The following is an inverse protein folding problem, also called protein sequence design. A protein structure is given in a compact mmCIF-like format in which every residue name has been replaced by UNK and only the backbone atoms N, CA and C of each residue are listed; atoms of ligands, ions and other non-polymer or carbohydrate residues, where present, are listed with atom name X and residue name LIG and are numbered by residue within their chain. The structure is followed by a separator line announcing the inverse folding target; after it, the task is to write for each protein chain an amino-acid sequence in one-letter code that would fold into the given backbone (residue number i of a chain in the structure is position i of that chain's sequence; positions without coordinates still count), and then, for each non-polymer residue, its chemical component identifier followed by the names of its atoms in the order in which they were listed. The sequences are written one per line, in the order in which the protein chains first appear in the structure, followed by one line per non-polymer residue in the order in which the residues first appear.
data_IF_985577787659
#
_entry.id   IF_985577787659
#
_cell.length_a   1.000
_cell.length_b   1.000
_cell.length_c   1.000
_cell.angle_alpha   90.00
_cell.angle_beta   90.00
_cell.angle_gamma   90.00
#
_symmetry.space_group_name_H-M   'P 1'
#
loop_
_entity.id
_entity.type
_entity.pdbx_description
1 polymer ?
#
# COMPACT_ATOMS: atom_id res chain seq x y z
N UNK A 1 31.30 11.74 8.36
CA UNK A 1 31.00 13.16 8.79
C UNK A 1 30.20 13.61 7.17
N UNK A 2 29.26 13.92 7.22
CA UNK A 2 28.58 14.35 6.09
C UNK A 2 28.95 15.59 5.74
N UNK A 3 29.33 16.41 4.59
CA UNK A 3 29.47 17.54 3.89
C UNK A 3 28.29 18.42 3.56
N UNK A 4 28.18 19.34 3.92
CA UNK A 4 26.78 20.11 3.54
C UNK A 4 27.38 20.72 2.20
N UNK A 5 28.18 21.17 2.06
CA UNK A 5 28.63 22.20 1.01
C UNK A 5 28.29 20.94 -0.28
N UNK A 6 29.36 19.78 -0.07
CA UNK A 6 29.65 18.80 -0.83
C UNK A 6 28.58 17.29 -1.38
N UNK A 7 27.78 17.34 -0.36
CA UNK A 7 26.63 16.14 -0.36
C UNK A 7 25.30 16.80 -0.42
N UNK A 8 24.97 17.47 0.75
CA UNK A 8 23.53 17.69 1.34
C UNK A 8 22.98 19.02 -0.02
N UNK A 9 23.57 19.48 0.09
CA UNK A 9 23.08 20.87 -0.96
C UNK A 9 23.15 20.19 -2.34
N UNK A 10 24.48 19.29 -3.02
CA UNK A 10 24.22 19.12 -4.36
C UNK A 10 22.89 17.78 -4.69
N UNK A 11 22.54 17.37 -3.44
CA UNK A 11 21.66 15.93 -3.24
C UNK A 11 20.36 16.78 -3.10
N UNK A 12 20.11 17.77 -2.44
CA UNK A 12 18.98 18.99 -2.37
C UNK A 12 18.60 19.55 -3.74
N UNK A 13 19.62 19.92 -4.46
CA UNK A 13 19.58 20.70 -5.48
C UNK A 13 19.36 19.53 -6.90
N UNK A 14 20.12 18.30 -7.18
CA UNK A 14 19.51 17.27 -7.91
C UNK A 14 17.85 16.80 -7.59
N UNK A 15 17.84 16.76 -6.68
CA UNK A 15 15.83 16.20 -6.30
C UNK A 15 15.32 17.67 -6.64
N UNK A 16 15.66 18.80 -6.74
CA UNK A 16 14.99 19.97 -7.32
C UNK A 16 14.87 20.21 -8.71
N UNK A 17 16.09 19.53 -9.09
CA UNK A 17 15.88 19.75 -10.55
C UNK A 17 15.20 18.49 -11.28
N UNK A 18 15.58 17.35 -10.69
CA UNK A 18 14.19 16.04 -11.00
C UNK A 18 12.84 16.46 -10.95
N UNK A 19 12.52 17.06 -10.20
CA UNK A 19 10.75 17.52 -9.72
C UNK A 19 10.60 18.39 -10.06
N UNK A 20 11.16 19.56 -10.58
CA UNK A 20 11.04 21.27 -11.23
C UNK A 20 10.04 21.40 -10.09
N UNK A 21 10.39 21.75 -8.65
CA UNK A 21 9.07 21.64 -7.41
C UNK A 21 10.39 21.80 -5.96
N UNK A 22 10.48 22.92 -5.70
CA UNK A 22 11.51 22.65 -4.23
C UNK A 22 9.92 22.11 -2.87
N UNK A 23 9.03 21.98 -3.22
CA UNK A 23 7.75 21.13 -2.38
C UNK A 23 7.57 20.42 -2.50
N UNK A 24 8.16 19.44 -3.99
CA UNK A 24 7.98 17.80 -4.15
C UNK A 24 9.43 17.44 -3.28
N UNK A 25 10.59 17.85 -3.85
CA UNK A 25 11.90 18.02 -3.25
C UNK A 25 11.98 18.08 -1.77
N UNK A 26 11.45 18.48 -0.93
CA UNK A 26 11.24 18.54 0.44
C UNK A 26 10.57 17.80 0.56
N UNK A 27 9.24 17.51 0.03
CA UNK A 27 8.48 16.16 0.63
C UNK A 27 8.75 14.78 0.16
N UNK A 28 10.32 14.50 -0.89
CA UNK A 28 10.54 13.64 -0.91
C UNK A 28 11.85 13.10 0.04
N UNK A 29 12.38 13.95 0.74
CA UNK A 29 13.38 14.11 1.81
C UNK A 29 12.43 14.03 3.70
N UNK A 30 11.55 14.59 3.39
CA UNK A 30 10.88 14.47 4.70
C UNK A 30 10.25 12.61 4.60
N UNK A 31 10.61 11.94 3.46
CA UNK A 31 9.90 10.83 3.38
C UNK A 31 11.07 9.93 3.48
N UNK A 32 12.35 10.21 3.42
CA UNK A 32 13.39 9.28 3.47
C UNK A 32 14.53 10.81 3.33
N UNK A 33 14.68 10.88 4.81
CA UNK A 33 15.81 12.39 5.02
C UNK A 33 17.08 11.41 4.90
N UNK A 34 17.55 10.17 4.72
CA UNK A 34 18.81 9.76 4.94
C UNK A 34 19.37 10.22 3.01
N UNK A 35 18.49 10.26 1.88
CA UNK A 35 18.51 10.21 0.66
C UNK A 35 19.80 11.46 0.36
N UNK A 36 19.76 12.50 1.43
CA UNK A 36 20.47 13.60 1.18
C UNK A 36 22.08 13.29 1.44
N UNK A 37 22.60 12.27 2.08
CA UNK A 37 23.31 11.51 2.48
C UNK A 37 23.86 10.36 1.60
N UNK A 38 23.34 9.66 0.70
CA UNK A 38 22.92 8.72 -0.48
C UNK A 38 23.69 9.04 -1.64
N UNK A 39 24.56 8.06 -2.15
CA UNK A 39 25.14 8.15 -3.47
C UNK A 39 24.16 8.37 -4.35
N UNK A 40 23.79 9.14 -5.09
CA UNK A 40 22.66 9.41 -5.84
C UNK A 40 23.25 8.57 -7.55
N UNK A 41 24.71 9.40 -8.01
CA UNK A 41 24.96 8.93 -8.96
C UNK A 41 25.14 7.15 -9.29
N UNK A 42 25.71 6.52 -7.80
CA UNK A 42 25.64 5.15 -8.14
C UNK A 42 24.47 4.27 -8.05
N UNK A 43 23.18 4.63 -7.45
CA UNK A 43 21.75 4.29 -7.34
C UNK A 43 20.99 4.70 -8.02
N UNK A 44 20.73 6.08 -7.86
CA UNK A 44 19.08 6.25 -8.20
C UNK A 44 19.33 6.47 -9.83
N UNK A 45 20.06 7.10 -10.17
CA UNK A 45 20.24 7.31 -11.88
C UNK A 45 20.08 5.95 -12.55
N UNK A 46 20.69 4.95 -11.91
CA UNK A 46 21.16 3.99 -12.57
C UNK A 46 19.60 3.47 -12.78
N UNK A 47 18.81 3.31 -11.23
CA UNK A 47 17.75 2.81 -11.17
C UNK A 47 16.77 3.76 -12.07
N UNK A 48 16.82 5.23 -12.12
CA UNK A 48 15.62 5.77 -13.01
C UNK A 48 15.77 5.17 -14.38
N UNK A 49 17.21 4.90 -14.91
CA UNK A 49 17.76 4.57 -16.18
C UNK A 49 17.20 3.45 -16.56
N UNK A 50 17.43 2.14 -15.73
CA UNK A 50 16.92 0.86 -16.02
C UNK A 50 15.21 0.78 -16.04
N UNK A 51 14.60 1.83 -15.72
CA UNK A 51 13.32 2.28 -15.66
C UNK A 51 13.16 2.63 -16.85
N UNK A 52 13.65 3.90 -17.43
CA UNK A 52 13.36 4.65 -18.32
C UNK A 52 13.19 3.38 -19.75
N UNK A 53 14.57 2.77 -19.66
CA UNK A 53 14.79 1.96 -20.87
C UNK A 53 14.24 0.98 -21.33
N UNK A 54 13.39 0.54 -20.27
CA UNK A 54 12.33 -0.63 -20.50
C UNK A 54 10.43 0.07 -20.52
N UNK A 55 10.87 1.43 -20.90
CA UNK A 55 9.72 2.37 -21.27
C UNK A 55 8.65 2.72 -19.97
N UNK A 56 8.71 2.96 -18.75
CA UNK A 56 8.44 3.95 -17.77
C UNK A 56 8.02 5.03 -17.98
N UNK A 57 7.22 5.43 -17.99
CA UNK A 57 6.88 6.75 -17.91
C UNK A 57 7.81 7.65 -16.64
N UNK A 58 8.34 8.38 -16.93
CA UNK A 58 9.34 9.92 -16.24
C UNK A 58 8.24 10.01 -15.06
N UNK A 59 7.14 10.51 -15.70
CA UNK A 59 5.95 10.90 -14.14
C UNK A 59 5.85 9.86 -13.31
N UNK A 60 5.66 8.61 -13.74
CA UNK A 60 5.69 7.67 -12.49
C UNK A 60 7.02 7.36 -12.33
N UNK A 61 8.24 7.45 -12.59
CA UNK A 61 9.49 7.22 -12.03
C UNK A 61 9.42 8.19 -11.07
N UNK A 62 9.51 9.46 -11.09
CA UNK A 62 9.17 10.85 -10.25
C UNK A 62 7.95 10.45 -9.18
N UNK A 63 7.08 10.30 -10.05
CA UNK A 63 6.21 9.81 -8.40
C UNK A 63 6.47 9.17 -7.41
N UNK A 64 7.13 8.06 -8.09
CA UNK A 64 7.39 7.03 -7.04
C UNK A 64 8.84 7.40 -6.66
N UNK A 65 9.46 7.49 -6.81
CA UNK A 65 10.91 8.89 -5.75
C UNK A 65 10.50 10.01 -5.19
N UNK A 66 9.05 10.86 -5.63
CA UNK A 66 8.58 11.62 -4.05
C UNK A 66 7.74 10.52 -3.10
N UNK A 67 6.78 9.22 -3.37
CA UNK A 67 6.24 8.65 -2.51
C UNK A 67 6.90 7.56 -1.62
N UNK A 68 7.75 7.21 -2.47
CA UNK A 68 9.24 5.90 -2.08
C UNK A 68 10.03 5.98 -1.83
N UNK A 69 11.06 7.14 -1.96
CA UNK A 69 12.22 7.71 -2.49
C UNK A 69 13.61 6.43 -2.24
N UNK A 70 13.25 5.75 -1.74
CA UNK A 70 13.98 4.27 -0.74
C UNK A 70 14.14 3.23 -1.83
N UNK A 71 12.49 3.18 -2.62
CA UNK A 71 12.38 1.90 -3.79
C UNK A 71 13.55 2.35 -4.95
N UNK A 72 14.21 3.15 -4.75
CA UNK A 72 14.68 3.88 -6.16
C UNK A 72 16.22 3.87 -5.69
N UNK A 73 16.82 3.89 -4.08
CA UNK A 73 17.84 3.46 -3.61
C UNK A 73 18.27 2.45 -3.52
N UNK A 74 18.26 1.30 -4.45
CA UNK A 74 18.43 -0.06 -4.25
C UNK A 74 19.25 -0.53 -4.97
N UNK A 75 20.07 -1.91 -4.94
CA UNK A 75 21.37 -2.43 -6.14
C UNK A 75 20.89 -2.25 -7.14
N UNK A 76 21.58 -1.51 -8.43
CA UNK A 76 20.83 -1.90 -9.70
C UNK A 76 20.88 -2.98 -10.61
N UNK A 77 22.00 -3.97 -9.94
CA UNK A 77 21.99 -5.36 -10.78
C UNK A 77 20.68 -6.19 -9.95
N UNK A 78 20.37 -5.76 -9.05
CA UNK A 78 19.38 -6.21 -8.36
C UNK A 78 17.90 -6.02 -8.62
N UNK A 79 17.77 -4.76 -8.84
CA UNK A 79 16.84 -3.92 -9.13
C UNK A 79 16.56 -4.85 -10.95
N UNK A 80 17.45 -4.95 -11.86
CA UNK A 80 17.04 -4.87 -13.04
C UNK A 80 16.71 -6.35 -12.73
N UNK A 81 17.23 -7.16 -12.26
CA UNK A 81 16.28 -8.43 -12.15
C UNK A 81 15.16 -8.23 -12.15
N UNK A 82 14.27 -7.94 -11.07
CA UNK A 82 13.28 -7.50 -10.58
C UNK A 82 12.22 -7.10 -11.57
N UNK A 83 12.93 -6.07 -12.39
CA UNK A 83 12.16 -5.35 -13.39
C UNK A 83 11.98 -6.33 -14.49
N UNK A 84 13.08 -7.00 -15.00
CA UNK A 84 12.93 -8.51 -15.91
C UNK A 84 12.09 -9.73 -15.51
N UNK A 85 11.66 -9.58 -14.25
CA UNK A 85 10.89 -10.85 -14.01
C UNK A 85 9.59 -10.18 -13.90
N UNK A 86 9.23 -8.94 -14.02
CA UNK A 86 7.95 -8.11 -14.01
C UNK A 86 7.60 -8.62 -15.20
N UNK A 87 8.20 -7.52 -16.05
CA UNK A 87 8.18 -8.15 -17.67
C UNK A 87 7.70 -9.50 -18.29
N UNK A 88 8.77 -10.38 -17.83
CA UNK A 88 7.98 -11.84 -17.91
C UNK A 88 7.15 -12.33 -16.86
N UNK A 89 6.42 -11.64 -16.04
CA UNK A 89 5.14 -12.02 -15.30
C UNK A 89 3.92 -11.69 -16.66
N UNK A 90 4.61 -10.53 -17.20
CA UNK A 90 3.46 -9.87 -18.22
C UNK A 90 2.67 -8.77 -17.94
N UNK A 91 3.31 -7.96 -16.89
CA UNK A 91 3.11 -6.45 -16.31
C UNK A 91 3.38 -5.03 -17.63
N UNK A 92 2.52 -4.92 -17.89
CA UNK A 92 2.78 -3.55 -18.50
C UNK A 92 3.55 -2.32 -17.37
N UNK A 93 4.79 -2.38 -18.31
CA UNK A 93 5.92 -0.85 -17.75
C UNK A 93 5.00 0.01 -18.16
N UNK A 94 4.35 0.66 -18.87
CA UNK A 94 3.50 1.99 -18.89
C UNK A 94 2.77 2.17 -18.00
N UNK A 95 2.27 1.50 -16.56
CA UNK A 95 1.86 1.58 -15.95
C UNK A 95 1.93 1.50 -14.44
N UNK A 96 1.31 2.49 -13.74
CA UNK A 96 1.14 2.39 -12.54
C UNK A 96 1.22 1.17 -11.48
N UNK A 97 0.75 -0.04 -12.23
CA UNK A 97 0.79 -1.31 -11.69
C UNK A 97 2.44 -1.72 -11.65
N UNK A 98 2.92 -1.61 -12.54
CA UNK A 98 4.10 -2.10 -12.76
C UNK A 98 5.06 -1.45 -11.82
N UNK A 99 5.10 -0.40 -11.18
CA UNK A 99 5.77 0.29 -9.90
C UNK A 99 5.27 -0.73 -8.89
N UNK A 100 4.46 -0.57 -9.02
CA UNK A 100 3.35 -1.83 -7.61
C UNK A 100 4.35 -3.00 -7.36
N UNK A 101 4.53 -4.03 -8.68
CA UNK A 101 5.01 -5.21 -8.55
C UNK A 101 6.80 -5.41 -8.50
N UNK A 102 7.28 -3.93 -9.08
CA UNK A 102 8.55 -4.08 -8.91
C UNK A 102 8.92 -3.69 -7.33
N UNK A 103 8.04 -3.24 -6.25
CA UNK A 103 8.38 -2.66 -4.71
C UNK A 103 8.19 -4.05 -4.46
N UNK A 104 7.25 -4.62 -4.96
CA UNK A 104 6.47 -6.23 -4.30
C UNK A 104 7.72 -6.99 -4.06
N UNK A 105 8.05 -7.40 -5.18
CA UNK A 105 9.47 -8.28 -5.47
C UNK A 105 10.65 -7.58 -4.72
N UNK A 106 10.95 -6.47 -4.98
CA UNK A 106 11.78 -5.52 -4.14
C UNK A 106 12.13 -6.25 -2.76
N UNK A 107 10.68 -6.13 -1.80
CA UNK A 107 10.79 -6.38 -0.83
C UNK A 107 10.71 -8.01 0.04
N UNK A 108 11.07 -8.47 -0.96
CA UNK A 108 11.21 -10.24 -0.50
C UNK A 108 12.04 -11.25 -1.49
N UNK A 109 12.28 -12.34 -1.18
CA UNK A 109 12.67 -13.15 -1.93
C UNK A 109 11.69 -14.06 -2.81
N UNK A 110 11.85 -14.80 -4.25
CA UNK A 110 11.31 -16.13 -4.30
C UNK A 110 10.75 -17.05 -3.33
N UNK A 111 11.38 -17.60 -2.56
CA UNK A 111 10.99 -18.53 -1.26
C UNK A 111 10.33 -17.52 -0.29
N UNK A 112 10.30 -16.35 -0.34
CA UNK A 112 9.62 -15.63 0.81
C UNK A 112 8.12 -15.40 0.04
N UNK A 113 7.68 -15.06 -1.58
CA UNK A 113 6.78 -14.44 -2.20
C UNK A 113 5.84 -16.38 -1.80
N UNK A 114 6.58 -17.31 -2.20
CA UNK A 114 6.00 -18.72 -2.08
C UNK A 114 5.47 -18.74 -0.53
N UNK A 115 6.21 -18.39 0.29
CA UNK A 115 5.47 -18.88 1.82
C UNK A 115 4.29 -17.95 1.96
N UNK A 116 4.05 -16.64 1.43
CA UNK A 116 3.29 -15.86 1.45
C UNK A 116 1.88 -16.57 0.23
N UNK A 117 1.70 -17.46 -0.49
CA UNK A 117 0.96 -17.83 -1.27
C UNK A 117 0.38 -18.78 -0.08
N UNK A 118 1.57 -19.69 0.48
CA UNK A 118 1.13 -20.72 1.45
C UNK A 118 -0.08 -19.73 2.49
N UNK A 119 0.64 -19.22 3.32
CA UNK A 119 -0.51 -18.12 4.22
C UNK A 119 -1.75 -17.75 3.44
N UNK A 120 -2.19 -18.03 2.19
CA UNK A 120 -3.29 -17.71 1.49
C UNK A 120 -4.25 -18.55 1.36
N UNK A 121 -3.60 -19.69 1.38
CA UNK A 121 -3.78 -21.20 0.53
C UNK A 121 -4.75 -21.76 1.99
N UNK A 122 -3.67 -21.17 2.78
CA UNK A 122 -4.39 -22.02 4.52
C UNK A 122 -6.12 -21.36 4.31
N UNK A 123 -5.96 -19.91 4.30
CA UNK A 123 -7.37 -19.18 4.12
C UNK A 123 -8.20 -19.96 2.99
N UNK A 124 -8.04 -20.68 2.47
CA UNK A 124 -8.95 -21.14 1.27
C UNK A 124 -8.52 -20.58 -0.03
N UNK A 125 -7.91 -20.01 -0.54
CA UNK A 125 -7.71 -19.28 -1.60
C UNK A 125 -6.89 -20.47 -2.48
N UNK A 126 -7.76 -20.44 -3.66
CA UNK A 126 -6.98 -21.19 -4.75
C UNK A 126 -5.82 -20.72 -5.68
N UNK A 127 -5.23 -21.45 -6.01
CA UNK A 127 -3.70 -20.92 -6.65
C UNK A 127 -3.92 -19.56 -8.00
N UNK A 128 -5.01 -20.22 -8.39
CA UNK A 128 -5.87 -18.94 -9.45
C UNK A 128 -6.31 -17.38 -8.50
N UNK A 129 -7.29 -17.28 -7.31
CA UNK A 129 -7.22 -16.29 -6.91
C UNK A 129 -5.84 -15.61 -6.26
N UNK A 130 -5.22 -16.69 -5.77
CA UNK A 130 -4.05 -15.71 -5.33
C UNK A 130 -3.39 -15.01 -6.46
N UNK A 131 -3.02 -15.69 -7.62
CA UNK A 131 -2.69 -15.13 -8.50
C UNK A 131 -3.31 -13.61 -9.25
N UNK A 132 -4.55 -13.91 -9.30
CA UNK A 132 -5.46 -12.83 -9.16
C UNK A 132 -5.54 -11.88 -8.60
N UNK A 133 -5.41 -11.95 -7.54
CA UNK A 133 -5.21 -11.45 -6.03
C UNK A 133 -3.66 -10.13 -6.12
N UNK A 134 -2.74 -11.26 -6.74
CA UNK A 134 -1.23 -10.59 -7.08
C UNK A 134 -1.54 -9.50 -7.73
N UNK A 135 -2.02 -9.60 -9.39
CA UNK A 135 -1.96 -9.35 -10.33
C UNK A 135 -2.85 -7.58 -9.84
N UNK A 136 -3.67 -7.69 -9.31
CA UNK A 136 -5.05 -6.97 -8.69
C UNK A 136 -4.56 -5.80 -7.82
N UNK A 137 -3.30 -6.39 -6.93
CA UNK A 137 -3.10 -5.59 -5.69
C UNK A 137 -1.44 -6.12 -5.34
N UNK A 138 -0.23 -6.22 -5.71
CA UNK A 138 1.20 -6.83 -5.31
C UNK A 138 1.29 -6.67 -4.13
N UNK A 139 1.12 -5.44 -3.77
CA UNK A 139 1.44 -4.88 -2.27
C UNK A 139 0.80 -5.80 -1.60
N UNK A 140 -0.69 -6.08 -1.62
CA UNK A 140 -0.80 -7.54 -0.34
C UNK A 140 0.56 -8.38 -0.54
N UNK A 141 1.25 -9.18 -0.66
CA UNK A 141 2.35 -10.14 -0.79
C UNK A 141 3.11 -9.20 0.21
N UNK A 142 3.11 -8.15 0.05
CA UNK A 142 4.20 -6.95 1.47
C UNK A 142 3.54 -6.92 2.85
N UNK A 143 2.51 -7.52 2.70
CA UNK A 143 1.79 -7.82 4.22
C UNK A 143 2.51 -8.64 5.47
N UNK A 144 2.98 -8.48 6.73
CA UNK A 144 3.34 -9.79 7.42
C UNK A 144 2.22 -10.33 7.59
N UNK A 145 2.84 -11.70 7.84
CA UNK A 145 1.51 -13.06 8.21
C UNK A 145 0.61 -12.80 9.50
N UNK A 146 1.48 -12.62 10.14
CA UNK A 146 0.41 -12.26 11.41
C UNK A 146 -0.21 -11.24 11.00
N UNK A 147 -0.14 -10.10 10.74
CA UNK A 147 -1.41 -8.82 9.76
C UNK A 147 -2.24 -10.02 8.71
N UNK A 148 -1.70 -10.34 7.99
CA UNK A 148 -2.80 -11.30 7.68
C UNK A 148 -3.52 -11.91 8.15
N UNK A 149 -3.29 -13.07 8.79
CA UNK A 149 -3.62 -13.74 9.75
C UNK A 149 -4.79 -13.23 10.68
N UNK A 150 -4.46 -11.85 11.40
CA UNK A 150 -5.28 -11.45 12.26
C UNK A 150 -6.54 -10.71 10.98
N UNK A 151 -5.80 -10.15 10.05
CA UNK A 151 -7.48 -9.08 9.33
C UNK A 151 -8.15 -10.97 8.81
N UNK A 152 -7.64 -11.68 8.51
CA UNK A 152 -8.36 -12.60 7.72
C UNK A 152 -9.41 -13.55 9.10
N UNK A 153 -8.88 -14.11 10.31
CA UNK A 153 -9.70 -13.96 11.22
C UNK A 153 -10.93 -12.80 11.91
N UNK A 154 -10.12 -11.26 11.72
CA UNK A 154 -11.14 -11.13 11.68
C UNK A 154 -12.65 -10.97 11.14
N UNK A 155 -11.71 -10.33 9.84
CA UNK A 155 -13.27 -10.52 8.48
C UNK A 155 -14.01 -11.75 8.28
N UNK A 156 -13.26 -13.15 7.92
CA UNK A 156 -13.73 -14.28 7.90
C UNK A 156 -14.22 -15.09 8.87
N UNK A 157 -13.80 -15.15 10.02
CA UNK A 157 -14.21 -16.12 11.01
C UNK A 157 -15.33 -15.31 11.99
N UNK A 158 -14.93 -14.01 12.49
CA UNK A 158 -15.23 -12.81 13.49
C UNK A 158 -16.84 -12.57 12.69
N UNK A 159 -16.49 -12.12 11.03
CA UNK A 159 -17.60 -10.90 10.76
C UNK A 159 -18.58 -11.80 9.58
N UNK A 160 -17.80 -13.21 8.91
CA UNK A 160 -18.64 -13.54 8.47
C UNK A 160 -18.39 -13.65 6.95
N UNK A 161 -17.69 -12.69 6.60
CA UNK A 161 -17.46 -12.37 4.90
C UNK A 161 -16.46 -13.83 4.48
N UNK A 162 -17.14 -14.14 2.96
CA UNK A 162 -16.45 -14.87 2.32
C UNK A 162 -14.72 -14.83 2.21
N UNK A 163 -13.87 -15.65 2.43
CA UNK A 163 -12.48 -15.43 1.81
C UNK A 163 -12.34 -15.38 0.80
N UNK A 164 -13.24 -15.95 -0.31
CA UNK A 164 -13.05 -15.68 -1.74
C UNK A 164 -13.39 -14.28 -2.01
N UNK A 165 -14.28 -13.49 -1.34
CA UNK A 165 -14.54 -12.02 -1.43
C UNK A 165 -13.28 -11.19 -1.16
N UNK A 166 -12.72 -11.50 -0.08
CA UNK A 166 -11.75 -11.11 0.58
C UNK A 166 -10.10 -10.94 -0.81
N UNK A 167 -9.83 -12.21 -1.21
CA UNK A 167 -9.32 -12.49 -2.69
C UNK A 167 -9.58 -11.60 -3.69
N UNK A 168 -10.82 -11.09 -4.14
CA UNK A 168 -11.38 -10.26 -4.78
C UNK A 168 -11.13 -8.93 -4.75
N UNK A 169 -10.61 -8.41 -3.45
CA UNK A 169 -10.30 -7.14 -2.92
C UNK A 169 -9.11 -6.91 -2.16
N UNK A 170 -7.50 -7.66 -2.66
CA UNK A 170 -6.63 -8.00 -1.85
C UNK A 170 -5.76 -6.58 -1.46
N UNK A 171 -6.66 -5.62 -1.65
CA UNK A 171 -6.25 -4.10 -1.20
C UNK A 171 -6.24 -3.43 0.14
N UNK A 172 -7.33 -4.62 0.89
CA UNK A 172 -7.90 -4.40 2.37
C UNK A 172 -6.76 -4.85 3.03
N UNK A 173 -5.95 -5.97 2.94
CA UNK A 173 -4.75 -6.56 3.63
C UNK A 173 -3.71 -5.37 3.75
N UNK A 174 -3.52 -4.67 3.00
CA UNK A 174 -2.68 -3.16 2.56
C UNK A 174 -3.23 -2.02 4.02
N UNK A 175 -4.40 -2.15 5.02
CA UNK A 175 -5.00 -1.07 5.47
C UNK A 175 -4.81 -1.46 6.59
N UNK A 176 -4.77 -0.44 7.41
CA UNK A 176 -4.60 -0.33 9.22
C UNK A 176 -5.74 -1.51 9.73
N UNK A 177 -5.29 -2.58 10.24
CA UNK A 177 -6.56 -3.42 11.29
C UNK A 177 -6.74 -2.75 12.21
N UNK A 178 -6.31 -2.15 13.04
CA UNK A 178 -7.06 -1.50 13.81
C UNK A 178 -8.14 0.08 13.70
N UNK A 179 -7.30 0.43 12.77
CA UNK A 179 -7.58 2.39 12.66
C UNK A 179 -8.64 2.09 11.49
N UNK A 180 -8.29 1.58 10.18
CA UNK A 180 -9.84 0.92 9.60
C UNK A 180 -10.47 -0.42 9.25
N UNK A 181 -9.91 -1.09 9.29
CA UNK A 181 -10.54 -2.34 9.45
C UNK A 181 -11.71 -2.27 10.59
N UNK A 182 -10.88 -2.71 11.60
CA UNK A 182 -12.41 -2.97 12.66
C UNK A 182 -12.79 -2.07 12.71
N UNK A 183 -12.86 -0.89 12.64
CA UNK A 183 -13.94 0.30 13.44
C UNK A 183 -14.90 0.41 12.09
N UNK A 184 -14.64 0.18 11.11
CA UNK A 184 -15.29 0.12 9.29
C UNK A 184 -16.36 -0.99 9.21
N UNK A 185 -15.78 -2.11 9.30
CA UNK A 185 -16.27 -3.54 9.47
C UNK A 185 -17.41 -3.21 10.49
N UNK A 186 -17.17 -3.18 11.71
CA UNK A 186 -18.10 -2.89 12.70
C UNK A 186 -19.83 -2.16 12.87
N UNK A 187 -18.47 -0.73 12.35
CA UNK A 187 -20.09 0.24 11.63
C UNK A 187 -20.88 -0.20 10.73
N UNK A 188 -20.40 -0.86 9.51
CA UNK A 188 -21.17 -1.08 8.35
C UNK A 188 -22.30 -2.57 8.76
N UNK A 189 -21.56 -3.42 9.98
CA UNK A 189 -22.28 -4.65 10.48
C UNK A 189 -23.52 -4.16 11.52
N UNK A 190 -23.51 -2.63 12.23
CA UNK A 190 -24.77 -2.22 12.64
C UNK A 190 -25.52 -1.43 11.80
N UNK A 191 -24.68 -0.75 10.69
CA UNK A 191 -25.62 -0.38 9.76
C UNK A 191 -26.65 -1.05 8.77
N UNK A 192 -26.41 -2.12 8.45
CA UNK A 192 -26.93 -3.42 8.04
C UNK A 192 -28.22 -4.40 9.52
N UNK A 193 -27.65 -4.10 10.50
CA UNK A 193 -28.89 -4.73 11.21
C UNK A 193 -30.21 -3.70 11.53
N UNK A 194 -29.62 -3.06 11.26
CA UNK A 194 -30.57 -1.64 11.91
C UNK A 194 -32.00 -1.70 10.43
N UNK A 195 -31.37 -1.66 9.03
CA UNK A 195 -31.77 -2.19 8.10
C UNK A 195 -31.46 -0.43 7.26
N UNK A 196 -31.06 0.28 7.87
CA UNK A 196 -30.57 1.42 7.60
C UNK A 196 -29.76 1.28 5.89
N UNK A 197 -28.99 0.16 5.56
CA UNK A 197 -28.52 0.27 4.23
C UNK A 197 -29.12 -2.05 3.99
N UNK A 198 -29.38 -1.79 2.92
CA UNK A 198 -29.52 -3.27 1.96
C UNK A 198 -28.04 -4.15 1.89
N UNK A 199 -27.44 -3.41 1.47
CA UNK A 199 -25.52 -4.06 1.08
C UNK A 199 -24.98 -2.96 1.36
N UNK A 200 -23.20 -3.95 0.96
CA UNK A 200 -22.18 -2.93 1.68
C UNK A 200 -21.38 -3.79 0.85
N UNK A 201 -20.68 -3.60 -0.18
CA UNK A 201 -19.83 -3.64 -0.89
C UNK A 201 -18.07 -3.38 0.15
N UNK A 202 -17.07 -4.66 -0.52
CA UNK A 202 -15.75 -4.29 0.49
C UNK A 202 -15.25 -3.09 0.01
N UNK A 203 -15.21 -2.81 -1.63
CA UNK A 203 -14.89 -1.39 -2.12
C UNK A 203 -15.33 -0.45 -1.58
N UNK A 204 -16.74 -0.19 -1.62
CA UNK A 204 -17.32 1.06 -0.56
C UNK A 204 -16.35 1.20 0.89
N UNK A 205 -16.05 0.05 1.31
CA UNK A 205 -15.81 0.38 2.67
C UNK A 205 -14.36 0.18 3.44
N UNK A 206 -13.43 -0.11 2.16
CA UNK A 206 -12.30 -0.06 2.52
C UNK A 206 -11.42 0.79 1.53
N UNK A 207 -12.08 1.00 0.33
CA UNK A 207 -10.83 1.44 -0.45
C UNK A 207 -11.49 3.54 -0.57
N UNK A 208 -12.41 3.72 -0.03
CA UNK A 208 -12.73 4.96 0.77
C UNK A 208 -11.68 5.94 1.61
N UNK A 209 -11.13 7.12 1.04
CA UNK A 209 -10.82 7.73 2.38
C UNK A 209 -11.40 8.11 3.15
N UNK A 210 -10.66 8.39 4.73
CA UNK A 210 -11.34 8.49 5.88
C UNK A 210 -12.32 9.59 5.74
N UNK A 211 -12.26 10.67 5.44
CA UNK A 211 -12.56 11.94 4.77
C UNK A 211 -13.79 11.54 4.20
N UNK A 212 -13.57 10.59 2.70
CA UNK A 212 -15.41 10.17 2.02
C UNK A 212 -16.09 8.90 3.06
N UNK A 213 -15.45 8.42 3.91
CA UNK A 213 -16.29 7.09 4.62
C UNK A 213 -17.12 7.85 5.86
N UNK A 214 -16.47 8.64 6.46
CA UNK A 214 -17.28 9.91 7.04
C UNK A 214 -18.17 10.39 6.71
N UNK A 215 -18.08 11.26 5.57
CA UNK A 215 -18.95 11.73 4.53
C UNK A 215 -20.76 11.04 4.39
N UNK A 216 -20.07 9.91 3.83
CA UNK A 216 -21.49 8.68 2.91
C UNK A 216 -21.69 8.07 4.32
N UNK A 217 -21.09 7.58 5.48
CA UNK A 217 -21.47 6.65 6.36
C UNK A 217 -22.00 7.63 7.84
N UNK A 218 -20.57 8.08 8.23
CA UNK A 218 -20.79 8.31 9.55
C UNK A 218 -22.12 9.84 9.79
N UNK A 219 -21.81 10.91 9.01
CA UNK A 219 -22.63 11.98 8.73
C UNK A 219 -24.16 12.26 8.12
N UNK A 220 -23.97 11.08 7.28
CA UNK A 220 -25.36 10.49 6.81
C UNK A 220 -26.21 9.93 7.49
N UNK A 221 -26.01 8.90 8.67
CA UNK A 221 -26.78 8.77 9.62
C UNK A 221 -27.09 9.41 11.25
N UNK A 222 -25.91 10.16 11.19
CA UNK A 222 -25.70 10.96 12.63
C UNK A 222 -26.93 11.07 13.10
N UNK A 223 -28.02 11.49 12.53
CA UNK A 223 -29.16 11.81 12.90
C UNK A 223 -30.16 11.12 13.01
N UNK A 224 -29.63 10.40 12.17
CA UNK A 224 -31.00 8.71 12.11
C UNK A 224 -30.36 7.54 13.55
N UNK A 225 -29.14 7.69 13.47
CA UNK A 225 -28.13 6.75 14.72
C UNK A 225 -27.12 7.29 15.20
N UNK A 226 -27.43 8.23 16.12
CA UNK A 226 -26.55 9.47 17.07
C UNK A 226 -25.66 8.15 17.94
N UNK A 227 -26.05 6.44 18.13
CA UNK A 227 -25.17 5.77 18.93
C UNK A 227 -24.39 5.20 18.45
N UNK A 228 -24.40 5.09 16.91
CA UNK A 228 -23.49 5.07 15.82
C UNK A 228 -21.92 5.79 15.79
N UNK A 229 -22.45 6.84 15.70
CA UNK A 229 -21.38 7.90 15.54
C UNK A 229 -20.38 8.05 16.82
N UNK A 230 -21.32 7.31 18.07
CA UNK A 230 -20.76 6.98 19.55
C UNK A 230 -19.44 6.05 19.49
N UNK A 231 -20.22 5.09 19.12
CA UNK A 231 -19.61 3.75 18.49
C UNK A 231 -18.58 4.15 17.61
N UNK A 232 -18.55 4.67 16.65
CA UNK A 232 -17.50 4.83 15.65
C UNK A 232 -16.31 5.81 16.31
N UNK A 233 -17.05 6.58 17.14
CA UNK A 233 -15.79 7.43 17.54
C UNK A 233 -14.81 6.26 19.04
N UNK A 234 -15.48 5.64 19.73
CA UNK A 234 -14.86 5.05 20.70
C UNK A 234 -14.21 4.06 20.11
N UNK A 235 -14.30 3.26 19.14
CA UNK A 235 -13.55 1.79 17.98
C UNK A 235 -12.39 2.57 17.80
N UNK A 236 -12.39 3.95 17.24
CA UNK A 236 -11.59 4.81 16.83
C UNK A 236 -10.19 5.09 18.02
N UNK A 237 -10.95 5.76 19.43
CA UNK A 237 -10.16 5.49 20.12
C UNK A 237 -9.25 4.71 21.08
N UNK A 238 -10.07 3.14 21.24
CA UNK A 238 -9.29 2.21 21.34
C UNK A 238 -8.39 1.48 20.58
N UNK A 239 -8.73 2.02 18.59
CA UNK A 239 -7.26 1.89 18.39
C UNK A 239 -6.20 3.03 18.50
N UNK A 240 -6.21 3.38 19.16
CA UNK A 240 -5.08 4.68 19.36
C UNK A 240 -4.38 4.25 20.52
N UNK A 241 -5.24 3.68 21.62
CA UNK A 241 -4.87 3.68 23.26
C UNK A 241 -3.51 2.44 23.25
N UNK A 242 -4.01 1.14 22.31
CA UNK A 242 -3.03 0.28 21.99
C UNK A 242 -1.70 0.14 21.22
N UNK A 243 -1.66 1.47 21.39
CA UNK A 243 -0.10 1.95 20.55
C UNK A 243 1.31 1.85 21.41
N UNK A 244 0.97 1.38 22.98
CA UNK A 244 2.40 0.99 23.56
C UNK A 244 2.57 -0.68 24.06
#
# INVERSE_FOLDING_TARGET
MHSLKNQIIPNFNLLRNLFHSDDKAIKAIKRFTPILVYDLESYLYPNMNVLRGIGVPESNILLLLNRQPRSLLYNPVRLKEIVEEAERMGFDSSTKMFLSVVIALKSMTKSTLEKKFDVYRRWGWSDQEIHEAFRRHPLCMTVSEDKVMAIMDFLVKKMGYSSTLIAKQPSILWKSFRKNIVPRTLFARELLSQGLVNDLKLSVLFDTSEKVFIRMFVDRFVNKAPDLLKLYKEKLKISEKNKH
#
